data_IF_383640375292
#
_entry.id   IF_383640375292
#
_cell.length_a   1.000
_cell.length_b   1.000
_cell.length_c   1.000
_cell.angle_alpha   90.00
_cell.angle_beta   90.00
_cell.angle_gamma   90.00
#
_symmetry.space_group_name_H-M   'P 1'
#
loop_
_entity.id
_entity.type
_entity.pdbx_description
1 polymer ?
#
# COMPACT_ATOMS: atom_id res chain seq x y z
N UNK A 1 23.45 39.09 -21.79
CA UNK A 1 23.64 38.45 -21.67
C UNK A 1 22.46 37.88 -20.10
N UNK A 2 21.68 37.41 -20.61
CA UNK A 2 20.22 37.31 -19.39
C UNK A 2 20.77 35.50 -19.33
N UNK A 3 21.40 35.04 -18.15
CA UNK A 3 21.20 33.51 -18.63
C UNK A 3 19.69 32.71 -18.28
N UNK A 4 19.41 32.04 -18.91
CA UNK A 4 18.20 31.77 -18.42
C UNK A 4 18.24 30.43 -17.96
N UNK A 5 18.25 30.03 -16.71
CA UNK A 5 18.18 28.80 -15.63
C UNK A 5 17.36 28.38 -16.46
N UNK A 6 17.35 26.90 -16.90
CA UNK A 6 16.58 25.88 -17.14
C UNK A 6 16.16 25.51 -15.90
N UNK A 7 14.80 25.98 -15.07
CA UNK A 7 14.10 25.21 -14.18
C UNK A 7 13.95 23.84 -14.86
N UNK A 8 14.65 22.40 -14.24
CA UNK A 8 14.14 21.10 -14.12
C UNK A 8 13.65 20.77 -13.02
N UNK A 9 11.80 21.02 -13.93
CA UNK A 9 11.12 20.48 -12.91
C UNK A 9 11.42 19.10 -12.94
N UNK A 10 11.59 18.36 -11.54
CA UNK A 10 11.65 16.98 -11.54
C UNK A 10 10.04 16.79 -11.87
N UNK A 11 9.75 15.82 -12.58
CA UNK A 11 8.07 14.88 -12.26
C UNK A 11 8.54 14.28 -11.43
N UNK A 12 6.80 14.66 -10.77
CA UNK A 12 6.25 13.93 -9.65
C UNK A 12 5.73 12.59 -9.55
N UNK A 13 5.94 12.00 -8.69
CA UNK A 13 5.36 10.47 -8.95
C UNK A 13 3.96 10.69 -8.51
N UNK A 14 3.02 10.27 -9.58
CA UNK A 14 1.53 10.20 -9.99
C UNK A 14 0.67 9.03 -9.08
N UNK A 15 0.35 8.98 -7.77
CA UNK A 15 -0.43 7.98 -7.14
C UNK A 15 -1.81 8.38 -7.18
N UNK A 16 -2.71 6.89 -7.50
CA UNK A 16 -3.68 6.90 -7.29
C UNK A 16 -4.22 6.12 -6.30
N UNK A 17 -4.56 6.65 -5.12
CA UNK A 17 -4.84 6.05 -4.04
C UNK A 17 -6.59 5.56 -4.18
N UNK A 18 -6.68 4.34 -4.11
CA UNK A 18 -7.63 3.39 -4.01
C UNK A 18 -8.36 3.12 -2.72
N UNK A 19 -9.87 3.08 -2.64
CA UNK A 19 -10.03 2.49 -1.40
C UNK A 19 -11.21 1.81 -1.84
N UNK A 20 -12.23 0.86 -1.47
CA UNK A 20 -13.51 0.51 -1.19
C UNK A 20 -14.40 1.38 -0.90
N UNK A 21 -13.88 2.10 0.21
CA UNK A 21 -14.78 3.13 0.74
C UNK A 21 -15.91 2.07 1.81
N UNK A 22 -15.23 1.32 2.77
CA UNK A 22 -16.01 0.47 3.57
C UNK A 22 -16.03 0.61 5.28
N UNK A 23 -15.26 1.79 5.38
CA UNK A 23 -14.59 2.18 6.50
C UNK A 23 -15.45 3.13 7.13
N UNK A 24 -16.04 4.11 8.62
CA UNK A 24 -17.01 4.72 9.09
C UNK A 24 -16.36 6.22 9.02
N UNK A 25 -17.42 6.85 8.41
CA UNK A 25 -17.13 8.17 8.23
C UNK A 25 -16.52 8.86 9.62
N UNK A 26 -17.12 8.56 10.48
CA UNK A 26 -16.58 8.82 11.83
C UNK A 26 -15.45 8.82 12.00
N UNK A 27 -14.14 8.31 11.95
CA UNK A 27 -13.26 8.09 11.87
C UNK A 27 -11.57 8.33 10.36
N UNK A 28 -12.59 7.95 9.42
CA UNK A 28 -12.06 8.73 8.20
C UNK A 28 -13.59 9.58 7.41
N UNK A 29 -13.22 10.90 7.69
CA UNK A 29 -14.59 11.65 7.02
C UNK A 29 -14.10 11.62 4.99
N UNK A 30 -12.95 11.42 4.78
CA UNK A 30 -12.36 11.78 3.53
C UNK A 30 -12.44 10.68 2.81
N UNK A 31 -12.69 9.03 3.51
CA UNK A 31 -12.05 7.50 3.48
C UNK A 31 -10.72 7.36 3.62
N UNK A 32 -10.58 6.33 3.84
CA UNK A 32 -9.28 5.68 3.85
C UNK A 32 -7.89 6.30 2.97
N UNK A 33 -8.45 6.22 1.46
CA UNK A 33 -7.14 6.77 0.91
C UNK A 33 -7.40 8.19 0.63
N UNK A 34 -8.21 8.78 1.47
CA UNK A 34 -8.13 10.42 1.41
C UNK A 34 -7.12 10.56 2.40
N UNK A 35 -7.38 9.65 4.11
CA UNK A 35 -6.03 9.93 4.92
C UNK A 35 -4.73 9.60 4.42
N UNK A 36 -4.57 8.77 3.30
CA UNK A 36 -3.38 8.22 2.59
C UNK A 36 -2.71 9.37 1.54
N UNK A 37 -3.93 9.98 1.16
CA UNK A 37 -3.64 10.79 0.13
C UNK A 37 -3.05 12.72 0.67
N UNK A 38 -3.67 12.54 2.01
CA UNK A 38 -3.34 14.05 2.62
C UNK A 38 -1.72 13.86 3.36
N UNK A 39 -1.20 12.20 3.79
CA UNK A 39 -0.01 12.18 3.84
C UNK A 39 0.86 12.23 2.85
N UNK A 40 0.38 11.65 2.14
CA UNK A 40 1.71 12.28 0.92
C UNK A 40 1.31 13.05 0.15
N UNK A 41 0.51 14.05 0.03
CA UNK A 41 0.12 15.72 -0.49
C UNK A 41 0.58 16.65 0.34
N UNK A 42 1.50 15.54 1.75
CA UNK A 42 2.72 16.40 2.72
C UNK A 42 4.23 17.05 2.07
N UNK A 43 4.62 15.80 0.99
CA UNK A 43 5.35 15.96 -0.16
C UNK A 43 5.20 16.74 -1.30
N UNK A 44 6.41 17.43 -1.87
CA UNK A 44 6.62 18.18 -2.96
C UNK A 44 6.61 17.43 -4.58
N UNK A 45 7.08 16.30 -4.10
CA UNK A 45 7.50 14.82 -4.70
C UNK A 45 6.11 14.38 -5.49
N UNK A 46 5.11 14.06 -5.00
CA UNK A 46 3.99 13.52 -5.11
C UNK A 46 2.99 14.24 -5.99
N UNK A 47 2.01 13.69 -6.72
CA UNK A 47 1.04 14.22 -7.37
C UNK A 47 -0.17 13.30 -7.03
N UNK A 48 -1.20 12.96 -6.14
CA UNK A 48 -2.13 12.52 -5.33
C UNK A 48 -2.87 12.84 -5.98
N UNK A 49 -3.89 11.46 -6.66
CA UNK A 49 -5.60 11.38 -6.74
C UNK A 49 -6.22 9.97 -5.95
N UNK A 50 -7.22 10.36 -5.79
CA UNK A 50 -8.11 9.37 -5.16
C UNK A 50 -9.07 8.67 -5.99
N UNK A 51 -9.29 7.57 -6.09
CA UNK A 51 -10.65 7.10 -6.41
C UNK A 51 -11.30 5.81 -5.03
N UNK A 52 -12.32 5.52 -5.90
CA UNK A 52 -12.91 4.19 -5.62
C UNK A 52 -14.04 3.36 -5.87
N UNK A 53 -14.01 2.20 -5.67
CA UNK A 53 -15.29 1.40 -6.24
C UNK A 53 -16.95 1.97 -6.46
N UNK A 54 -17.18 2.61 -5.71
CA UNK A 54 -18.06 3.78 -6.04
C UNK A 54 -18.51 4.72 -7.15
N UNK A 55 -17.03 4.69 -7.66
CA UNK A 55 -16.35 5.81 -9.48
C UNK A 55 -16.91 4.78 -10.15
N UNK A 56 -17.63 5.50 -11.52
CA UNK A 56 -17.15 4.88 -12.64
C UNK A 56 -16.01 4.05 -12.93
N UNK A 57 -16.03 3.27 -13.14
CA UNK A 57 -15.52 2.01 -13.54
C UNK A 57 -14.83 1.63 -12.62
N UNK A 58 -15.16 1.66 -11.76
CA UNK A 58 -15.00 0.86 -9.99
C UNK A 58 -13.85 2.26 -9.76
N UNK A 59 -13.60 3.04 -10.25
CA UNK A 59 -12.27 4.17 -10.17
C UNK A 59 -11.19 3.77 -10.78
N UNK A 60 -11.12 2.64 -11.56
CA UNK A 60 -10.15 1.82 -11.68
C UNK A 60 -10.16 1.81 -13.39
N UNK A 61 -10.50 2.76 -14.23
CA UNK A 61 -10.49 2.84 -15.78
C UNK A 61 -9.48 2.94 -15.93
N UNK A 62 -8.94 3.01 -17.24
CA UNK A 62 -7.44 2.98 -17.47
C UNK A 62 -6.90 3.85 -18.04
N UNK A 63 -7.35 5.07 -18.30
CA UNK A 63 -7.38 6.39 -18.32
C UNK A 63 -6.76 6.84 -16.89
N UNK A 64 -6.94 6.35 -15.80
CA UNK A 64 -6.64 6.62 -14.87
C UNK A 64 -5.29 5.54 -14.34
N UNK A 65 -5.19 4.40 -14.79
CA UNK A 65 -4.30 3.31 -14.47
C UNK A 65 -3.22 3.87 -15.53
N UNK A 66 -3.43 4.58 -16.59
CA UNK A 66 -2.04 4.47 -17.14
C UNK A 66 -1.70 6.32 -16.94
N UNK A 67 -2.34 6.71 -16.14
CA UNK A 67 -1.94 7.95 -15.66
C UNK A 67 -1.39 7.79 -14.32
N UNK A 68 -1.25 7.03 -13.91
CA UNK A 68 -0.10 6.65 -12.11
C UNK A 68 0.89 5.82 -13.00
N UNK A 69 1.70 6.19 -11.97
CA UNK A 69 3.00 5.53 -11.43
C UNK A 69 3.02 4.62 -10.37
N UNK A 70 1.82 4.66 -9.58
CA UNK A 70 1.68 4.12 -8.23
C UNK A 70 0.30 4.11 -8.14
N UNK A 71 -0.16 2.82 -7.75
CA UNK A 71 -1.70 2.50 -6.75
C UNK A 71 -1.94 2.12 -5.80
N UNK A 72 -1.86 2.24 -4.83
CA UNK A 72 -1.66 2.24 -3.29
C UNK A 72 -3.88 1.69 -3.12
N UNK A 73 -3.68 0.53 -2.91
CA UNK A 73 -5.05 -0.41 -2.91
C UNK A 73 -5.29 -0.49 -1.41
N UNK A 74 -6.46 0.03 -0.80
CA UNK A 74 -7.40 -0.75 0.44
C UNK A 74 -8.38 -0.96 0.22
N UNK A 75 -8.97 -2.43 0.46
CA UNK A 75 -10.16 -2.95 0.43
C UNK A 75 -10.14 -4.15 1.31
N UNK A 76 -11.61 -4.27 1.91
CA UNK A 76 -11.87 -5.57 2.52
C UNK A 76 -12.92 -6.05 2.80
N UNK A 77 -14.02 -6.06 2.46
CA UNK A 77 -15.35 -6.83 2.54
C UNK A 77 -16.30 -6.93 0.94
N UNK A 78 -15.47 -6.30 0.06
CA UNK A 78 -16.06 -6.54 -1.52
C UNK A 78 -15.08 -6.54 -2.22
N UNK A 79 -13.92 -6.81 -2.36
CA UNK A 79 -13.00 -7.70 -3.35
C UNK A 79 -13.56 -8.35 -4.47
N UNK A 80 -14.13 -9.28 -4.39
CA UNK A 80 -15.34 -10.11 -5.17
C UNK A 80 -15.98 -9.04 -6.10
N UNK A 81 -16.52 -7.68 -5.75
CA UNK A 81 -17.10 -6.62 -6.78
C UNK A 81 -16.53 -6.22 -7.73
N UNK A 82 -14.69 -6.22 -7.49
CA UNK A 82 -13.52 -5.39 -8.28
C UNK A 82 -14.02 -6.82 -9.84
N UNK A 83 -13.91 -6.95 -11.22
CA UNK A 83 -13.78 -7.47 -11.75
C UNK A 83 -12.44 -8.37 -12.02
N UNK A 84 -12.62 -9.68 -12.37
CA UNK A 84 -11.39 -10.22 -12.52
C UNK A 84 -10.64 -10.11 -14.15
N UNK A 85 -11.41 -9.63 -14.71
CA UNK A 85 -10.62 -8.95 -15.95
C UNK A 85 -10.23 -7.52 -15.20
N UNK A 86 -9.91 -6.40 -14.59
CA UNK A 86 -9.83 -5.38 -14.25
C UNK A 86 -8.29 -5.68 -13.22
N UNK A 87 -9.40 -6.57 -12.28
CA UNK A 87 -7.85 -7.31 -11.66
C UNK A 87 -6.43 -7.61 -12.27
N UNK A 88 -6.72 -8.57 -13.52
CA UNK A 88 -5.78 -8.98 -14.10
C UNK A 88 -5.10 -7.71 -15.05
N UNK A 89 -6.10 -6.82 -15.77
CA UNK A 89 -5.57 -5.49 -16.30
C UNK A 89 -4.64 -4.98 -15.32
N UNK A 90 -4.34 -4.58 -14.19
CA UNK A 90 -4.09 -4.15 -13.06
C UNK A 90 -2.79 -5.16 -12.66
N UNK A 91 -2.80 -6.50 -12.78
CA UNK A 91 -1.67 -7.22 -12.39
C UNK A 91 -0.67 -7.04 -13.83
N UNK A 92 -1.21 -7.71 -14.99
CA UNK A 92 -0.09 -6.91 -16.40
C UNK A 92 0.50 -5.85 -16.21
N UNK A 93 -0.21 -4.43 -15.92
CA UNK A 93 0.42 -3.16 -15.68
C UNK A 93 1.90 -3.14 -14.53
N UNK A 94 1.46 -3.53 -13.67
CA UNK A 94 2.72 -4.38 -12.60
C UNK A 94 3.35 -5.53 -12.98
N UNK A 95 3.33 -6.32 -13.78
CA UNK A 95 4.31 -7.27 -14.29
C UNK A 95 5.17 -6.28 -15.67
N UNK A 96 4.17 -5.43 -16.41
CA UNK A 96 5.15 -4.96 -17.39
C UNK A 96 6.25 -3.63 -16.87
N UNK A 97 5.56 -3.59 -15.36
CA UNK A 97 6.72 -2.16 -14.84
C UNK A 97 6.13 -0.84 -14.89
N UNK A 98 5.08 -0.88 -15.45
CA UNK A 98 3.90 0.46 -15.96
C UNK A 98 3.39 1.12 -14.67
N UNK A 99 3.01 0.07 -13.64
CA UNK A 99 2.40 0.61 -12.35
C UNK A 99 3.15 -0.36 -10.96
N UNK A 100 3.55 0.38 -9.95
CA UNK A 100 4.14 0.13 -8.98
C UNK A 100 2.67 -0.54 -7.78
N UNK A 101 2.24 -1.51 -6.92
CA UNK A 101 1.33 -1.61 -6.38
C UNK A 101 1.65 -1.63 -5.20
N UNK A 102 0.67 -0.97 -4.05
CA UNK A 102 0.74 -1.04 -2.86
C UNK A 102 0.07 -1.67 -2.62
N UNK A 103 -0.55 -2.62 -1.57
CA UNK A 103 -1.70 -3.10 -0.96
C UNK A 103 -1.53 -3.02 0.88
N UNK A 104 -2.77 -2.35 1.01
CA UNK A 104 -2.95 -2.14 2.61
C UNK A 104 -3.51 -2.88 3.36
N UNK A 105 -3.11 -3.47 4.58
CA UNK A 105 -4.19 -4.29 4.96
C UNK A 105 -4.64 -5.40 4.72
N UNK A 106 -6.01 -5.43 5.27
CA UNK A 106 -7.09 -6.69 4.24
C UNK A 106 -6.76 -6.52 2.65
N UNK A 107 -6.35 -5.58 2.07
CA UNK A 107 -6.12 -6.07 0.57
C UNK A 107 -5.49 -6.65 0.35
N UNK A 108 -4.11 -7.68 0.99
CA UNK A 108 -3.68 -8.60 1.16
C UNK A 108 -4.71 -9.85 0.66
N UNK A 109 -6.02 -9.88 0.58
CA UNK A 109 -6.98 -10.63 -0.44
C UNK A 109 -7.82 -9.87 -1.24
N UNK A 110 -7.01 -8.85 -1.73
CA UNK A 110 -8.01 -8.11 -3.28
C UNK A 110 -7.03 -9.26 -4.40
N UNK A 111 -8.23 -9.25 -5.15
CA UNK A 111 -8.38 -10.57 -6.52
C UNK A 111 -6.54 -9.38 -7.19
N UNK A 112 -6.44 -8.43 -7.93
CA UNK A 112 -4.93 -7.97 -8.29
C UNK A 112 -3.86 -8.60 -7.87
N UNK A 113 -3.58 -8.29 -5.77
CA UNK A 113 -2.86 -8.74 -4.93
C UNK A 113 -2.39 -10.41 -5.43
N UNK A 114 -3.89 -11.10 -5.44
CA UNK A 114 -3.76 -12.92 -5.63
C UNK A 114 -3.08 -13.14 -6.97
N UNK A 115 -3.69 -12.43 -7.97
CA UNK A 115 -3.22 -12.86 -9.34
C UNK A 115 -1.34 -12.30 -9.51
N UNK A 116 -0.59 -11.77 -8.78
CA UNK A 116 0.55 -11.53 -8.39
C UNK A 116 1.10 -12.13 -7.96
N UNK A 117 0.89 -13.02 -6.60
CA UNK A 117 1.34 -13.51 -5.96
C UNK A 117 1.37 -15.06 -6.31
N UNK A 118 0.17 -15.53 -7.09
CA UNK A 118 -0.42 -17.24 -7.96
C UNK A 118 -0.97 -17.70 -6.35
N UNK A 119 -0.98 -17.19 -5.25
CA UNK A 119 -1.42 -18.15 -3.96
C UNK A 119 -3.04 -17.78 -3.12
N UNK A 120 -3.50 -18.09 -1.94
CA UNK A 120 -4.27 -17.78 -1.70
C UNK A 120 -4.62 -16.15 -1.25
N UNK A 121 -3.33 -16.25 -0.69
CA UNK A 121 -2.74 -15.00 0.15
C UNK A 121 -3.43 -14.96 1.61
N UNK A 122 -4.26 -15.46 2.17
CA UNK A 122 -4.74 -16.12 3.38
C UNK A 122 -3.90 -16.12 4.33
N UNK A 123 -4.37 -15.50 5.55
CA UNK A 123 -3.87 -15.79 6.85
C UNK A 123 -4.30 -16.96 7.61
N UNK A 124 -3.75 -17.10 8.75
CA UNK A 124 -3.74 -18.55 9.60
C UNK A 124 -4.87 -17.84 10.54
N UNK A 125 -4.87 -16.84 10.56
CA UNK A 125 -5.78 -16.03 11.56
C UNK A 125 -5.76 -14.33 12.04
N UNK A 126 -6.86 -13.89 12.35
CA UNK A 126 -7.00 -12.25 12.75
C UNK A 126 -7.64 -12.14 14.45
N UNK A 127 -7.58 -11.34 14.86
CA UNK A 127 -8.37 -10.71 16.29
C UNK A 127 -8.09 -9.48 15.91
N UNK A 128 -9.85 -8.68 16.25
CA UNK A 128 -10.00 -7.60 16.68
C UNK A 128 -10.21 -7.45 17.98
N UNK A 129 -8.85 -7.09 18.91
CA UNK A 129 -9.34 -7.29 20.11
C UNK A 129 -8.54 -5.65 20.74
N UNK A 130 -8.19 -4.97 19.48
CA UNK A 130 -8.00 -3.66 19.73
C UNK A 130 -6.31 -3.24 20.90
N UNK A 131 -5.46 -4.27 20.61
CA UNK A 131 -4.39 -4.62 21.40
C UNK A 131 -3.35 -4.01 20.73
N UNK A 132 -2.24 -3.23 21.45
CA UNK A 132 -0.69 -3.13 20.49
C UNK A 132 -0.32 -3.72 19.41
N UNK A 133 0.19 -3.10 18.71
CA UNK A 133 0.70 -3.98 17.33
C UNK A 133 2.52 -3.00 17.74
N UNK A 134 3.20 -4.13 18.11
CA UNK A 134 4.66 -3.76 17.59
C UNK A 134 5.55 -3.81 16.50
N UNK A 135 5.85 -3.14 15.91
CA UNK A 135 6.28 -3.28 14.15
C UNK A 135 7.66 -2.96 14.39
N UNK A 136 8.28 -4.01 14.05
CA UNK A 136 9.93 -3.88 13.74
C UNK A 136 10.42 -3.55 12.51
N UNK A 137 11.55 -2.83 12.65
CA UNK A 137 12.16 -2.44 11.49
C UNK A 137 13.34 -3.52 11.13
N UNK A 138 13.22 -4.46 10.21
CA UNK A 138 14.27 -5.69 10.29
C UNK A 138 15.20 -5.51 8.83
N UNK A 139 15.11 -4.62 8.08
CA UNK A 139 15.86 -4.15 7.33
C UNK A 139 16.13 -2.57 7.15
N UNK A 140 16.60 -2.12 8.00
CA UNK A 140 16.68 -0.89 8.29
C UNK A 140 17.46 0.00 7.14
N UNK A 141 18.66 -0.69 6.19
CA UNK A 141 19.36 -0.45 4.86
C UNK A 141 17.88 0.21 4.04
N UNK A 142 16.70 -0.56 3.72
CA UNK A 142 15.94 -0.85 2.89
C UNK A 142 15.35 0.88 2.46
N UNK A 143 15.17 1.55 1.65
CA UNK A 143 14.43 2.75 1.00
C UNK A 143 13.16 2.57 1.69
N UNK A 144 12.75 1.70 2.28
CA UNK A 144 11.23 1.88 2.80
C UNK A 144 11.06 1.67 4.12
N UNK A 145 12.45 1.64 4.70
CA UNK A 145 12.55 2.16 5.77
C UNK A 145 13.68 3.12 6.44
N UNK A 146 13.72 4.12 5.46
CA UNK A 146 14.51 5.43 5.69
C UNK A 146 13.48 6.05 6.53
N UNK A 147 14.43 6.96 7.63
CA UNK A 147 13.82 7.74 8.66
C UNK A 147 12.41 6.79 9.41
N UNK A 148 12.36 5.46 9.65
CA UNK A 148 11.51 4.85 10.19
C UNK A 148 12.52 3.90 11.22
N UNK A 149 11.87 4.02 12.55
CA UNK A 149 12.42 3.00 13.54
C UNK A 149 11.95 1.99 14.02
N UNK A 150 11.91 0.73 15.10
CA UNK A 150 10.53 0.82 15.89
C UNK A 150 9.51 1.29 16.49
N UNK A 151 8.58 1.34 16.15
CA UNK A 151 7.32 1.78 16.74
C UNK A 151 5.91 1.12 16.80
N UNK A 152 5.33 1.46 17.96
CA UNK A 152 3.92 0.85 18.16
C UNK A 152 3.14 1.35 17.66
N UNK A 153 1.65 0.31 17.23
CA UNK A 153 0.30 1.08 16.98
C UNK A 153 -0.51 1.26 17.82
N UNK A 154 -1.30 1.99 18.51
CA UNK A 154 -1.75 1.83 20.06
C UNK A 154 -2.53 0.84 20.03
N UNK A 155 -3.29 0.62 18.64
CA UNK A 155 -4.40 -0.47 18.60
C UNK A 155 -4.78 -0.86 17.19
N UNK A 156 -5.20 -2.00 17.43
CA UNK A 156 -4.34 -2.78 15.87
C UNK A 156 -5.75 -3.71 15.69
N UNK A 157 -5.80 -4.45 14.49
CA UNK A 157 -6.53 -6.01 14.42
C UNK A 157 -5.21 -6.49 13.85
N UNK A 158 -4.70 -7.67 14.76
CA UNK A 158 -4.03 -8.98 14.99
C UNK A 158 -4.10 -9.53 13.81
N UNK A 159 -2.60 -9.89 12.76
CA UNK A 159 -3.48 -10.64 12.43
C UNK A 159 -2.09 -11.72 12.61
N UNK A 160 -2.13 -13.46 11.98
CA UNK A 160 -1.13 -14.23 11.88
C UNK A 160 -0.54 -14.82 10.89
N UNK A 161 0.67 -15.75 10.87
CA UNK A 161 1.11 -16.83 10.24
C UNK A 161 0.67 -17.81 10.50
N UNK A 162 0.43 -18.75 9.23
CA UNK A 162 0.86 -18.54 8.15
C UNK A 162 0.08 -17.56 7.06
N UNK A 163 1.02 -16.88 6.14
CA UNK A 163 0.37 -16.30 5.30
C UNK A 163 0.80 -16.89 4.19
N UNK A 164 0.28 -17.06 3.75
CA UNK A 164 -0.09 -17.97 2.29
C UNK A 164 0.23 -17.10 0.76
N UNK A 165 1.98 -16.82 0.98
CA UNK A 165 2.26 -15.87 0.04
C UNK A 165 3.72 -16.48 -0.75
N UNK A 166 4.29 -16.20 -1.64
CA UNK A 166 5.83 -16.66 -2.04
C UNK A 166 6.39 -15.85 -1.23
N UNK A 167 8.01 -16.26 -0.86
CA UNK A 167 8.85 -15.65 -0.07
C UNK A 167 8.94 -14.32 -0.49
N UNK A 168 9.18 -12.97 0.19
CA UNK A 168 9.06 -12.24 -0.01
C UNK A 168 10.54 -11.69 -0.50
N UNK A 169 10.99 -11.23 -1.28
CA UNK A 169 12.29 -10.94 -1.58
C UNK A 169 12.72 -10.14 -0.66
N UNK A 170 12.23 -9.01 0.15
CA UNK A 170 12.63 -8.14 0.93
C UNK A 170 11.37 -8.63 2.40
N UNK A 171 11.74 -8.70 3.23
CA UNK A 171 10.83 -8.53 4.41
C UNK A 171 11.75 -6.82 5.33
N UNK A 172 10.90 -6.15 5.11
CA UNK A 172 11.05 -4.72 5.57
C UNK A 172 10.94 -4.89 7.02
N UNK A 173 9.63 -4.67 7.01
CA UNK A 173 8.91 -4.68 8.83
C UNK A 173 8.45 -6.27 9.19
N UNK A 174 8.42 -6.19 10.58
CA UNK A 174 7.81 -7.21 10.93
C UNK A 174 6.65 -7.16 12.51
N UNK A 175 5.56 -7.62 12.29
CA UNK A 175 4.61 -7.29 13.41
C UNK A 175 4.46 -7.99 14.85
N UNK A 176 4.83 -7.78 15.78
CA UNK A 176 4.89 -8.67 17.36
C UNK A 176 3.65 -7.95 17.91
N UNK A 177 2.64 -8.95 18.16
CA UNK A 177 1.38 -9.29 19.46
C UNK A 177 1.48 -9.70 20.52
N UNK A 178 0.72 -8.91 21.41
CA UNK A 178 0.73 -9.37 22.76
C UNK A 178 0.39 -11.08 23.19
N UNK A 179 -0.34 -11.32 22.73
CA UNK A 179 -0.80 -12.69 22.51
C UNK A 179 0.35 -13.80 22.04
N UNK A 180 1.72 -13.49 21.38
CA UNK A 180 2.90 -14.09 20.85
C UNK A 180 2.57 -14.37 19.63
N UNK A 181 1.72 -13.93 18.74
CA UNK A 181 1.36 -13.83 17.29
C UNK A 181 2.72 -12.75 16.64
N UNK A 182 2.94 -13.10 15.20
CA UNK A 182 3.97 -12.44 14.73
C UNK A 182 3.25 -12.36 13.35
N UNK A 183 3.51 -11.79 12.34
CA UNK A 183 3.34 -11.45 11.02
C UNK A 183 4.52 -10.95 10.54
N UNK A 184 4.90 -11.18 9.03
CA UNK A 184 5.55 -10.76 7.64
C UNK A 184 4.51 -9.28 7.26
N UNK A 185 5.08 -7.69 8.27
CA UNK A 185 4.09 -6.92 8.17
C UNK A 185 4.40 -6.23 6.82
N UNK A 186 5.82 -5.97 6.55
CA UNK A 186 6.51 -5.09 5.54
C UNK A 186 6.98 -5.99 4.43
N UNK A 187 5.75 -6.56 3.14
CA UNK A 187 6.57 -7.32 2.65
C UNK A 187 7.16 -7.14 0.81
N UNK A 188 8.26 -7.25 0.57
CA UNK A 188 8.07 -6.11 -0.95
C UNK A 188 8.54 -7.63 -1.91
N UNK A 189 8.15 -7.70 -3.33
CA UNK A 189 8.50 -8.41 -4.42
C UNK A 189 8.67 -8.02 -5.62
N UNK A 190 9.22 -8.58 -6.68
CA UNK A 190 10.30 -8.03 -7.76
C UNK A 190 9.16 -8.76 -8.58
N UNK A 191 7.58 -8.29 -9.55
CA UNK A 191 6.89 -9.48 -10.13
C UNK A 191 7.22 -8.45 -11.52
N UNK A 192 7.80 -9.10 -12.46
CA UNK A 192 8.07 -9.14 -13.60
C UNK A 192 9.37 -7.51 -14.03
N UNK A 193 9.02 -6.49 -14.44
CA UNK A 193 9.52 -5.26 -14.25
C UNK A 193 9.17 -4.39 -12.93
N UNK A 194 7.69 -4.99 -12.65
CA UNK A 194 7.01 -4.15 -11.29
C UNK A 194 7.56 -4.17 -9.96
N UNK A 195 6.86 -3.51 -9.34
CA UNK A 195 7.38 -3.83 -7.69
C UNK A 195 6.09 -3.91 -7.23
N UNK A 196 5.89 -4.76 -5.85
CA UNK A 196 4.64 -5.19 -4.94
C UNK A 196 5.16 -4.77 -3.26
N UNK A 197 4.06 -4.02 -2.54
CA UNK A 197 4.89 -3.75 -0.94
C UNK A 197 3.66 -3.96 -0.67
N UNK A 198 3.38 -4.78 0.40
CA UNK A 198 2.10 -4.90 1.19
C UNK A 198 2.41 -4.65 2.65
N UNK A 199 1.54 -4.02 2.99
CA UNK A 199 1.71 -3.24 4.38
C UNK A 199 0.34 -3.80 5.27
N UNK A 200 0.98 -4.34 6.30
CA UNK A 200 -0.20 -4.84 7.18
C UNK A 200 -1.15 -3.99 8.16
N UNK A 201 -0.44 -3.15 8.70
CA UNK A 201 -1.36 -1.89 9.26
C UNK A 201 -2.40 -1.41 8.53
N UNK A 202 -3.36 -1.35 9.13
CA UNK A 202 -4.26 -0.32 8.20
C UNK A 202 -5.88 -0.22 8.48
N UNK A 203 -6.42 -1.33 9.88
CA UNK A 203 -7.98 -1.80 10.06
C UNK A 203 -9.00 -0.13 10.08
N UNK A 204 -9.47 -0.57 9.54
CA UNK A 204 -10.70 0.63 9.31
C UNK A 204 -11.07 1.35 10.34
N UNK A 205 -11.36 0.73 11.21
CA UNK A 205 -12.54 1.40 12.66
C UNK A 205 -11.47 2.14 13.45
N UNK A 206 -9.89 2.35 13.14
CA UNK A 206 -8.88 2.90 13.73
C UNK A 206 -8.13 3.67 12.65
N UNK A 207 -7.70 4.95 13.94
CA UNK A 207 -6.75 6.20 12.81
C UNK A 207 -5.29 5.66 12.41
N UNK A 208 -5.18 4.57 12.34
CA UNK A 208 -3.81 3.93 11.64
C UNK A 208 -3.29 4.70 10.44
N UNK A 209 -4.05 5.12 9.75
CA UNK A 209 -3.84 5.85 8.65
C UNK A 209 -2.97 6.98 8.39
N UNK A 210 -3.43 7.44 9.84
CA UNK A 210 -3.43 9.29 10.40
C UNK A 210 -1.94 8.92 10.91
N UNK A 211 -1.48 8.02 11.65
CA UNK A 211 0.07 7.98 12.05
C UNK A 211 1.39 8.22 11.66
N UNK A 212 2.27 9.03 12.11
CA UNK A 212 3.42 9.56 11.26
C UNK A 212 4.19 8.83 10.90
N UNK A 213 4.39 7.44 11.89
CA UNK A 213 5.48 6.13 11.42
C UNK A 213 4.91 5.70 9.84
N UNK A 214 3.26 5.31 10.24
CA UNK A 214 2.72 4.81 9.16
C UNK A 214 2.82 5.80 7.68
N UNK A 215 2.69 6.93 7.90
CA UNK A 215 2.80 7.95 6.91
C UNK A 215 3.79 7.98 6.18
N UNK A 216 5.32 8.24 6.94
CA UNK A 216 6.26 8.39 6.59
C UNK A 216 6.76 6.55 5.98
N UNK A 217 6.03 5.47 6.23
CA UNK A 217 6.22 3.61 5.38
C UNK A 217 5.72 4.15 4.43
N UNK A 218 4.82 4.47 4.30
CA UNK A 218 3.39 4.74 2.73
C UNK A 218 4.44 5.81 1.83
N UNK A 219 4.77 6.49 2.33
CA UNK A 219 5.61 7.77 1.57
C UNK A 219 6.70 6.87 0.97
N UNK A 220 7.46 6.46 1.78
CA UNK A 220 8.86 5.75 1.25
C UNK A 220 8.74 4.53 0.56
N UNK A 221 7.90 3.70 1.05
CA UNK A 221 7.41 2.59 -0.14
C UNK A 221 6.37 3.24 -1.47
N UNK A 222 5.58 4.26 -1.59
CA UNK A 222 5.52 5.06 -2.83
C UNK A 222 6.98 5.43 -4.06
N UNK A 223 7.86 5.55 -3.43
CA UNK A 223 9.21 5.88 -3.57
C UNK A 223 9.83 4.97 -4.04
N UNK A 224 9.99 3.89 -3.57
CA UNK A 224 10.60 2.80 -3.72
C UNK A 224 9.76 1.29 -4.73
N UNK A 225 8.09 1.69 -5.20
CA UNK A 225 7.90 0.88 -5.82
C UNK A 225 7.60 2.00 -7.56
N UNK A 226 7.55 3.02 -7.08
CA UNK A 226 7.70 4.10 -8.38
C UNK A 226 8.92 4.14 -9.31
N UNK A 227 10.04 3.23 -8.73
CA UNK A 227 11.40 2.71 -9.22
C UNK A 227 11.14 2.29 -10.06
N UNK A 228 10.56 1.59 -11.48
CA UNK A 228 10.58 0.65 -11.93
C UNK A 228 11.70 0.95 -13.00
N UNK A 229 12.49 0.64 -12.87
CA UNK A 229 13.82 0.61 -13.91
C UNK A 229 14.48 2.25 -13.59
N UNK A 230 15.65 2.19 -12.65
CA UNK A 230 16.75 2.84 -12.91
C UNK A 230 17.74 2.34 -12.36
N UNK A 231 18.22 1.40 -12.96
CA UNK A 231 19.60 0.52 -12.93
C UNK A 231 20.11 0.33 -14.47
#
# INVERSE_FOLDING_TARGET
MKSRRKEYSVEKIRVLAWSERTEPDSVYPKGINGAIADGLRSHDDFEVSTSSLKDVDQGLGDDRLDASDVLIWWGHNKHDLVSNERAESIARRVRAGSLGLIVVHSAILSKPFKALMGTSCGIAGWREDDEPEHVHVVMPNHPIAKGVHDFTIPRTEMYSEPFDVPAPDVLVLESRYEGGEYFRSGCCWLVGNGRVFSFSPGHETLPIMMQDEVKTVLSNAVRWVANLAAE
#
